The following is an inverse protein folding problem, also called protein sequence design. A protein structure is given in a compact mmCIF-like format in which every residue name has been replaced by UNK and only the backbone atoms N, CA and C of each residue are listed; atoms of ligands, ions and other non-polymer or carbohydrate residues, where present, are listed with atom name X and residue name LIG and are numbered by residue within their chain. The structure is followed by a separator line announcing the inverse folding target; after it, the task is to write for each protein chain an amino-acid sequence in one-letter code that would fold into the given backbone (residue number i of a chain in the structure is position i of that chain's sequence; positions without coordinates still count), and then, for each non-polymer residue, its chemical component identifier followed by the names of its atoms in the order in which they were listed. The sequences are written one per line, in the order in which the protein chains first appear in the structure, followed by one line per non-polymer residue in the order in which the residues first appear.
data_IF_925178427449
#
_entry.id   IF_925178427449
#
_cell.length_a   1.000
_cell.length_b   1.000
_cell.length_c   1.000
_cell.angle_alpha   90.00
_cell.angle_beta   90.00
_cell.angle_gamma   90.00
#
_symmetry.space_group_name_H-M   'P 1'
#
loop_
_entity.id
_entity.type
_entity.pdbx_description
1 polymer ?
#
# COMPACT_ATOMS: atom_id res chain seq x y z
N UNK A 1 5.90 8.05 7.89
CA UNK A 1 5.16 7.13 8.32
C UNK A 1 3.72 7.89 7.71
N UNK A 2 3.86 9.30 8.42
CA UNK A 2 2.31 10.46 8.32
C UNK A 2 2.20 10.55 6.43
N UNK A 3 3.48 10.34 5.85
CA UNK A 3 3.77 10.44 4.34
C UNK A 3 2.99 10.22 3.48
N UNK A 4 3.10 8.53 3.66
CA UNK A 4 2.19 7.81 3.22
C UNK A 4 1.02 8.19 2.83
N UNK A 5 -0.13 8.02 3.79
CA UNK A 5 -1.28 8.36 4.25
C UNK A 5 -1.43 10.02 2.99
N UNK A 6 -0.61 10.78 3.23
CA UNK A 6 -0.64 12.48 2.59
C UNK A 6 -0.38 11.97 1.07
N UNK A 7 0.62 10.80 0.68
CA UNK A 7 0.45 10.73 -0.86
C UNK A 7 -0.69 10.14 -1.42
N UNK A 8 -1.06 9.12 -0.70
CA UNK A 8 -2.14 8.16 -1.50
C UNK A 8 -3.33 8.93 -1.46
N UNK A 9 -3.55 9.54 -0.67
CA UNK A 9 -4.70 10.41 -0.28
C UNK A 9 -4.51 11.78 -1.79
N UNK A 10 -3.74 12.41 -1.95
CA UNK A 10 -3.26 13.33 -2.69
C UNK A 10 -3.40 12.70 -4.12
N UNK A 11 -2.56 11.58 -4.45
CA UNK A 11 -2.80 10.76 -5.63
C UNK A 11 -4.36 10.00 -5.86
N UNK A 12 -5.28 9.76 -4.89
CA UNK A 12 -6.21 9.54 -5.01
C UNK A 12 -7.29 10.78 -5.57
N UNK A 13 -7.62 11.58 -5.06
CA UNK A 13 -8.16 12.65 -5.26
C UNK A 13 -7.81 13.45 -6.54
N UNK A 14 -6.67 13.97 -6.81
CA UNK A 14 -6.42 14.09 -8.64
C UNK A 14 -6.66 12.84 -9.41
N UNK A 15 -6.48 11.69 -9.02
CA UNK A 15 -6.95 10.64 -10.09
C UNK A 15 -8.23 10.85 -10.56
N UNK A 16 -8.96 10.17 -11.47
CA UNK A 16 -9.97 9.98 -12.21
C UNK A 16 -10.54 9.09 -11.53
N UNK A 17 -11.70 8.43 -11.41
CA UNK A 17 -12.58 7.64 -10.90
C UNK A 17 -12.35 6.38 -11.90
N UNK A 18 -11.96 6.61 -12.71
CA UNK A 18 -11.89 5.02 -13.63
C UNK A 18 -10.62 4.38 -13.58
N UNK A 19 -9.48 5.29 -13.32
CA UNK A 19 -7.91 5.20 -13.38
C UNK A 19 -7.11 4.95 -12.34
N UNK A 20 -8.24 5.55 -10.80
CA UNK A 20 -7.59 5.68 -9.36
C UNK A 20 -6.74 4.78 -9.10
N UNK A 21 -6.57 3.16 -9.56
CA UNK A 21 -5.96 2.06 -8.84
C UNK A 21 -4.52 1.96 -9.69
N UNK A 22 -4.70 2.48 -11.23
CA UNK A 22 -3.38 2.69 -12.12
C UNK A 22 -2.78 3.66 -11.80
N UNK A 23 -3.01 5.18 -11.17
CA UNK A 23 -2.38 6.03 -10.18
C UNK A 23 -1.95 6.07 -9.30
N UNK A 24 -2.94 5.20 -8.25
CA UNK A 24 -2.21 4.36 -7.09
C UNK A 24 -1.26 4.09 -6.99
N UNK A 25 -1.21 2.94 -8.01
CA UNK A 25 -0.28 2.12 -7.69
C UNK A 25 1.13 2.85 -8.12
N UNK A 26 1.38 3.73 -8.71
CA UNK A 26 2.94 4.78 -9.01
C UNK A 26 3.77 5.15 -7.64
N UNK A 27 2.49 5.28 -6.63
CA UNK A 27 3.40 5.18 -5.31
C UNK A 27 3.85 4.13 -5.01
N UNK A 28 3.72 2.98 -4.87
CA UNK A 28 4.40 1.37 -4.28
C UNK A 28 5.61 1.37 -5.44
N UNK A 29 5.36 1.76 -6.95
CA UNK A 29 6.23 1.54 -7.65
C UNK A 29 7.18 2.79 -7.40
N UNK A 30 6.97 3.47 -7.33
CA UNK A 30 8.63 4.79 -6.28
C UNK A 30 9.01 3.95 -5.22
N UNK A 31 7.92 3.74 -4.18
CA UNK A 31 8.60 2.89 -3.18
C UNK A 31 9.89 2.19 -3.36
N UNK A 32 9.07 0.96 -4.54
CA UNK A 32 9.94 -0.05 -5.10
C UNK A 32 11.02 0.72 -5.45
N UNK A 33 11.09 1.32 -6.29
CA UNK A 33 12.39 2.32 -7.05
C UNK A 33 13.13 2.70 -5.98
N UNK A 34 12.60 3.34 -4.97
CA UNK A 34 13.48 3.96 -3.93
C UNK A 34 14.55 2.39 -3.11
N UNK A 35 13.88 1.46 -2.94
CA UNK A 35 14.25 0.11 -2.59
C UNK A 35 15.71 -0.11 -3.19
N UNK A 36 15.35 -0.64 -4.50
CA UNK A 36 16.84 -0.96 -5.23
C UNK A 36 17.48 0.10 -5.44
N UNK A 37 17.33 1.48 -5.44
CA UNK A 37 18.18 2.11 -5.40
C UNK A 37 19.35 2.54 -4.10
N UNK A 38 18.58 2.27 -3.06
CA UNK A 38 19.56 2.11 -2.14
C UNK A 38 20.00 0.93 -1.60
N UNK A 39 19.31 -0.20 -1.67
CA UNK A 39 19.67 -1.53 -1.61
C UNK A 39 21.15 -1.44 -2.66
N UNK A 40 20.92 -0.89 -3.92
CA UNK A 40 21.85 -0.98 -4.97
C UNK A 40 23.22 0.18 -4.79
N UNK A 41 22.97 0.86 -4.02
CA UNK A 41 24.36 2.34 -3.44
C UNK A 41 25.02 1.14 -2.45
N UNK A 42 24.13 0.47 -1.82
CA UNK A 42 24.85 -0.43 -0.38
C UNK A 42 25.72 -1.66 -0.90
N UNK A 43 25.27 -2.25 -2.05
CA UNK A 43 26.02 -3.49 -3.06
C UNK A 43 26.99 -2.69 -3.58
N UNK A 44 26.50 -2.08 -4.46
CA UNK A 44 27.98 -1.23 -5.13
C UNK A 44 28.93 -0.26 -3.71
N UNK A 45 28.82 -0.26 -3.07
CA UNK A 45 29.87 -0.04 -1.74
C UNK A 45 30.47 -0.89 -1.28
N UNK A 46 29.55 -2.26 -1.06
CA UNK A 46 29.96 -3.18 -0.49
C UNK A 46 31.32 -4.00 -1.39
N UNK A 47 30.75 -3.86 -2.85
CA UNK A 47 31.89 -4.97 -4.05
C UNK A 47 32.71 -3.49 -4.39
N UNK A 48 33.02 -2.24 -3.58
CA UNK A 48 33.64 -1.54 -4.33
C UNK A 48 35.12 -1.22 -3.10
N UNK A 49 34.65 -1.58 -1.86
CA UNK A 49 35.39 -0.66 -0.55
C UNK A 49 35.87 -1.76 -0.17
N UNK A 50 37.02 -1.69 0.34
CA UNK A 50 37.60 -2.91 1.46
C UNK A 50 36.55 -2.75 2.69
N UNK A 51 36.61 -4.14 2.98
CA UNK A 51 35.85 -3.79 4.97
C UNK A 51 35.84 -2.88 5.76
N UNK A 52 37.62 -2.63 5.92
CA UNK A 52 38.46 -1.49 6.74
C UNK A 52 37.64 -0.34 6.22
N UNK A 53 37.49 0.17 5.11
CA UNK A 53 36.75 1.30 4.33
C UNK A 53 35.21 1.22 4.24
N UNK A 54 34.77 0.51 4.68
CA UNK A 54 33.11 0.12 4.99
C UNK A 54 33.00 0.61 6.21
N UNK A 55 33.56 0.06 7.07
CA UNK A 55 33.30 0.61 8.17
C UNK A 55 33.37 1.42 8.64
N UNK A 56 34.58 2.36 8.59
CA UNK A 56 35.18 3.42 8.95
C UNK A 56 34.24 4.43 8.44
N UNK A 57 34.53 4.95 6.93
CA UNK A 57 33.41 5.57 6.38
C UNK A 57 32.48 5.46 5.37
N UNK A 58 32.71 4.14 5.23
CA UNK A 58 31.90 3.75 3.46
C UNK A 58 30.39 3.55 3.52
N UNK A 59 29.84 3.48 5.06
CA UNK A 59 28.82 2.97 5.84
C UNK A 59 27.67 4.66 5.43
N UNK A 60 28.47 6.17 5.45
CA UNK A 60 27.77 7.11 5.44
C UNK A 60 27.59 8.05 4.34
N UNK A 61 28.00 7.12 3.24
CA UNK A 61 27.64 7.74 1.78
C UNK A 61 26.37 7.44 1.46
N UNK A 62 25.07 6.54 1.84
CA UNK A 62 23.97 6.15 1.46
C UNK A 62 23.40 7.21 2.24
N UNK A 63 23.55 7.59 3.55
CA UNK A 63 22.87 8.99 4.18
C UNK A 63 23.17 10.14 3.74
N UNK A 64 24.65 10.82 3.07
CA UNK A 64 25.03 11.95 2.49
C UNK A 64 24.06 11.79 1.02
N UNK A 65 23.76 10.64 0.33
CA UNK A 65 22.80 10.45 -1.02
C UNK A 65 21.45 11.30 -0.33
N UNK A 66 21.16 10.87 0.64
CA UNK A 66 19.63 10.50 0.99
C UNK A 66 19.33 12.44 1.34
N UNK A 67 20.44 12.99 1.58
CA UNK A 67 20.21 14.38 1.77
C UNK A 67 20.39 15.35 0.58
N UNK A 68 21.04 15.40 -0.50
CA UNK A 68 20.45 15.94 -1.94
C UNK A 68 18.69 15.47 -2.38
N UNK A 69 18.32 14.73 -1.97
CA UNK A 69 17.07 13.72 -2.17
C UNK A 69 16.10 14.43 -1.54
N UNK A 70 16.56 14.21 -0.21
CA UNK A 70 15.46 15.07 0.71
C UNK A 70 15.24 16.52 0.73
N UNK A 71 16.52 17.41 0.06
CA UNK A 71 16.17 18.39 -0.93
C UNK A 71 15.07 18.86 -1.82
N UNK A 72 14.98 17.61 -3.11
CA UNK A 72 14.36 18.14 -3.90
C UNK A 72 13.05 16.91 -3.45
N UNK A 73 13.39 16.86 -2.69
CA UNK A 73 11.50 16.19 -1.60
C UNK A 73 11.01 17.62 -0.98
N UNK A 74 11.38 18.34 -0.73
CA UNK A 74 10.94 19.24 0.03
C UNK A 74 10.94 20.64 -0.81
N UNK A 75 11.69 20.79 -1.93
CA UNK A 75 11.37 21.48 -3.04
C UNK A 75 9.81 21.03 -3.91
N UNK A 76 9.77 20.24 -4.02
CA UNK A 76 8.84 19.81 -5.07
C UNK A 76 7.27 19.70 -4.25
N UNK A 77 7.50 19.48 -2.72
CA UNK A 77 6.33 19.47 -1.59
C UNK A 77 5.72 21.47 -1.36
N UNK A 78 7.32 22.29 -1.42
CA UNK A 78 7.17 24.02 -1.49
C UNK A 78 6.25 24.01 -2.73
N UNK A 79 5.97 23.66 -4.05
CA UNK A 79 5.30 23.54 -4.96
C UNK A 79 4.26 23.03 -5.61
N UNK A 80 4.04 21.80 -4.62
CA UNK A 80 2.65 21.23 -4.74
C UNK A 80 1.59 22.34 -4.71
N UNK A 81 0.58 22.17 -5.14
CA UNK A 81 -0.74 22.86 -4.82
C UNK A 81 -1.23 21.55 -3.82
N UNK A 82 -2.24 22.63 -3.05
CA UNK A 82 -3.41 22.00 -2.19
C UNK A 82 -4.44 21.27 -2.95
N UNK A 83 -4.76 19.89 -2.61
CA UNK A 83 -5.62 19.24 -3.58
C UNK A 83 -7.09 20.31 -3.56
N UNK A 84 -7.74 19.85 -5.15
CA UNK A 84 -8.86 20.66 -5.31
C UNK A 84 -10.11 20.15 -4.17
N UNK A 85 -10.22 19.07 -3.70
CA UNK A 85 -11.05 18.71 -3.15
C UNK A 85 -10.60 19.13 -0.98
N UNK A 86 -9.58 19.64 -0.74
CA UNK A 86 -9.33 20.04 0.22
C UNK A 86 -9.61 22.23 -0.37
N UNK A 87 -8.92 22.48 -0.86
CA UNK A 87 -9.35 23.68 -1.38
C UNK A 87 -10.73 24.09 -1.21
N UNK A 88 -11.61 23.34 -2.01
CA UNK A 88 -13.18 23.56 -2.22
C UNK A 88 -14.08 23.19 -0.70
N UNK A 89 -13.25 22.34 0.65
CA UNK A 89 -14.11 22.05 1.82
C UNK A 89 -13.23 23.46 2.60
N UNK A 90 -11.98 24.05 2.94
CA UNK A 90 -11.40 25.22 2.83
C UNK A 90 -12.11 26.60 2.40
N UNK A 91 -12.31 26.12 1.49
CA UNK A 91 -13.27 27.77 1.10
C UNK A 91 -14.75 27.21 1.46
N UNK A 92 -15.97 26.38 1.52
CA UNK A 92 -16.89 26.23 1.85
C UNK A 92 -16.93 26.38 3.98
N UNK A 93 -15.67 26.14 4.63
CA UNK A 93 -15.39 26.34 5.79
C UNK A 93 -14.90 27.76 6.05
N UNK A 94 -14.56 28.50 4.96
CA UNK A 94 -14.54 29.47 5.53
C UNK A 94 -15.40 31.10 4.88
N UNK A 95 -16.27 29.78 3.89
CA UNK A 95 -17.93 30.63 3.77
C UNK A 95 -18.78 30.38 5.32
N UNK A 96 -18.56 29.63 5.63
CA UNK A 96 -19.50 29.06 7.23
C UNK A 96 -18.93 29.89 8.38
N UNK A 97 -17.89 30.36 8.16
CA UNK A 97 -17.14 31.08 9.70
C UNK A 97 -16.94 30.30 10.76
N UNK A 98 -16.46 29.11 10.71
CA UNK A 98 -16.66 27.80 11.56
C UNK A 98 -15.43 27.19 11.40
N UNK A 99 -14.29 27.56 12.27
CA UNK A 99 -13.48 26.67 12.82
C UNK A 99 -13.92 24.70 12.94
N UNK A 100 -13.37 23.90 12.62
CA UNK A 100 -13.74 22.78 13.14
C UNK A 100 -13.34 22.26 13.84
N UNK A 101 -14.12 22.25 15.45
CA UNK A 101 -13.54 22.15 16.84
C UNK A 101 -12.23 20.48 16.65
N UNK A 102 -11.80 20.30 17.47
CA UNK A 102 -10.71 19.45 17.37
C UNK A 102 -11.60 18.19 18.15
N UNK A 103 -12.46 18.78 19.13
CA UNK A 103 -13.63 17.52 19.02
C UNK A 103 -14.35 17.03 18.11
N UNK A 104 -14.55 17.73 17.04
CA UNK A 104 -15.65 16.82 15.84
C UNK A 104 -14.70 15.89 14.91
N UNK A 105 -13.37 16.22 14.89
CA UNK A 105 -12.59 15.64 14.52
C UNK A 105 -12.54 14.02 15.06
N UNK A 106 -11.84 13.96 16.28
CA UNK A 106 -12.12 12.75 16.95
C UNK A 106 -13.56 12.48 16.89
N UNK A 107 -14.52 13.02 17.13
CA UNK A 107 -16.07 12.38 17.34
C UNK A 107 -16.39 11.65 16.11
N UNK A 108 -15.91 12.18 14.51
CA UNK A 108 -15.95 11.47 13.15
C UNK A 108 -14.97 10.42 13.11
N UNK A 109 -14.09 10.43 13.82
CA UNK A 109 -13.50 9.43 13.69
C UNK A 109 -13.48 7.99 14.48
N UNK A 110 -14.67 8.28 15.40
CA UNK A 110 -15.06 7.03 16.53
C UNK A 110 -16.57 6.73 15.51
N UNK A 111 -17.07 8.04 14.95
CA UNK A 111 -18.21 7.45 14.50
C UNK A 111 -17.66 6.37 13.39
N UNK A 112 -16.91 6.34 12.51
CA UNK A 112 -16.03 5.78 11.21
C UNK A 112 -15.21 4.74 11.93
N UNK A 113 -15.27 3.92 13.03
CA UNK A 113 -14.29 3.07 13.94
C UNK A 113 -14.40 1.87 13.02
N UNK A 114 -15.30 1.06 12.22
CA UNK A 114 -14.94 0.41 11.50
C UNK A 114 -14.32 0.02 9.64
N UNK A 115 -14.51 1.83 9.55
CA UNK A 115 -13.62 2.00 8.52
C UNK A 115 -11.86 1.80 8.78
N UNK A 116 -11.95 2.59 9.76
CA UNK A 116 -10.44 2.03 11.27
C UNK A 116 -10.01 0.69 10.84
N UNK A 117 -10.87 0.13 11.60
CA UNK A 117 -10.70 -1.71 11.52
C UNK A 117 -10.45 -1.87 10.25
N UNK A 118 -10.70 -1.80 9.58
CA UNK A 118 -10.81 -2.08 8.12
C UNK A 118 -9.79 -1.60 7.19
N UNK A 119 -9.42 -1.00 7.90
CA UNK A 119 -8.31 -0.15 7.52
C UNK A 119 -6.99 -1.06 7.89
N UNK A 120 -6.77 -0.75 9.28
CA UNK A 120 -6.09 -1.58 10.11
C UNK A 120 -5.89 -3.59 9.08
N UNK A 121 -7.11 -3.58 9.14
CA UNK A 121 -6.83 -4.98 8.47
C UNK A 121 -6.34 -5.38 7.25
N UNK A 122 -6.81 -4.30 6.13
CA UNK A 122 -5.94 -4.65 4.82
C UNK A 122 -4.55 -3.69 5.05
N UNK A 123 -4.18 -3.23 5.89
CA UNK A 123 -3.18 -2.82 5.62
C UNK A 123 -1.75 -4.02 6.63
N UNK A 124 -2.50 -4.71 7.54
CA UNK A 124 -1.94 -6.05 8.40
C UNK A 124 -1.27 -6.68 7.00
N UNK A 125 -2.53 -7.22 6.14
CA UNK A 125 -1.77 -8.27 5.46
C UNK A 125 -1.43 -7.68 4.11
N UNK A 126 -0.77 -6.74 3.82
CA UNK A 126 0.32 -6.02 2.81
C UNK A 126 1.25 -5.76 3.69
N UNK A 127 1.52 -4.98 4.97
CA UNK A 127 2.78 -4.98 5.26
C UNK A 127 3.34 -6.26 5.88
N UNK A 128 2.68 -7.50 6.66
CA UNK A 128 2.94 -8.46 6.71
C UNK A 128 3.62 -9.05 5.90
N UNK A 129 3.15 -9.10 4.66
CA UNK A 129 3.41 -9.50 3.49
C UNK A 129 4.83 -9.22 2.88
N UNK A 130 4.68 -7.79 2.79
CA UNK A 130 5.93 -6.63 2.68
C UNK A 130 6.85 -7.14 3.07
N UNK A 131 6.86 -7.13 4.80
CA UNK A 131 8.32 -6.97 5.48
C UNK A 131 8.63 -8.47 5.52
N UNK A 132 7.58 -9.43 5.47
CA UNK A 132 8.19 -10.90 5.43
C UNK A 132 9.19 -10.90 3.99
N UNK A 133 9.02 -10.90 2.90
CA UNK A 133 9.32 -10.73 1.84
C UNK A 133 10.79 -10.15 1.24
N UNK A 134 10.58 -8.84 1.54
CA UNK A 134 11.61 -7.30 1.73
C UNK A 134 12.44 -7.56 2.52
N UNK A 135 12.02 -7.74 3.93
CA UNK A 135 13.00 -7.58 5.11
C UNK A 135 13.49 -8.65 5.38
N UNK A 136 12.55 -9.57 5.97
CA UNK A 136 12.86 -10.95 6.87
C UNK A 136 13.40 -12.13 5.46
N UNK A 137 12.59 -12.41 4.54
CA UNK A 137 13.11 -13.62 3.63
C UNK A 137 14.83 -13.42 3.42
N UNK A 138 15.25 -12.35 2.88
CA UNK A 138 16.60 -11.90 2.63
C UNK A 138 17.50 -12.41 4.10
N UNK A 139 17.33 -11.87 5.14
CA UNK A 139 17.97 -12.27 6.08
C UNK A 139 18.03 -13.28 7.32
N UNK A 140 16.53 -14.67 6.74
CA UNK A 140 16.34 -15.90 6.91
C UNK A 140 17.06 -16.91 6.23
N UNK A 141 17.47 -16.66 4.83
CA UNK A 141 18.36 -16.78 3.92
C UNK A 141 19.69 -17.11 4.23
N UNK A 142 20.04 -16.15 4.52
CA UNK A 142 21.26 -16.06 4.85
C UNK A 142 21.85 -16.05 5.98
N UNK A 143 21.34 -16.12 7.52
CA UNK A 143 21.42 -16.64 9.01
C UNK A 143 21.19 -18.16 8.98
N UNK A 144 19.58 -18.39 8.62
CA UNK A 144 19.06 -19.59 8.82
C UNK A 144 19.64 -20.69 7.44
N UNK A 145 19.28 -20.31 6.30
CA UNK A 145 19.77 -21.42 5.24
C UNK A 145 21.27 -21.66 4.83
N UNK A 146 22.17 -20.09 5.72
CA UNK A 146 23.49 -19.98 5.42
C UNK A 146 23.59 -20.08 3.46
N UNK A 147 22.65 -19.32 2.72
CA UNK A 147 23.19 -18.96 1.69
C UNK A 147 23.64 -17.73 1.70
N UNK A 148 24.80 -17.32 0.60
CA UNK A 148 25.51 -16.47 0.56
C UNK A 148 24.44 -15.06 0.70
N UNK A 149 24.96 -14.32 1.19
CA UNK A 149 24.38 -12.80 1.53
C UNK A 149 24.34 -12.10 0.37
N UNK A 150 25.17 -12.10 -0.67
CA UNK A 150 25.49 -11.45 -1.70
C UNK A 150 24.44 -11.91 -2.94
N UNK A 151 24.08 -12.87 -2.81
CA UNK A 151 23.26 -13.66 -3.61
C UNK A 151 22.09 -13.68 -2.78
N UNK A 152 21.39 -13.88 -1.99
CA UNK A 152 20.24 -13.23 -1.14
C UNK A 152 19.65 -12.23 -1.37
N UNK A 153 20.41 -10.61 -1.92
CA UNK A 153 20.54 -9.50 -1.88
C UNK A 153 20.35 -9.45 -3.36
N UNK A 154 20.99 -10.31 -3.99
CA UNK A 154 20.52 -10.13 -5.88
C UNK A 154 19.43 -10.92 -6.09
N UNK A 155 18.94 -11.69 -5.40
CA UNK A 155 17.97 -12.39 -5.59
C UNK A 155 16.18 -11.90 -5.37
N UNK A 156 16.55 -11.08 -4.01
CA UNK A 156 15.26 -9.97 -3.81
C UNK A 156 15.03 -8.96 -4.99
N UNK A 157 16.77 -8.57 -5.31
CA UNK A 157 16.76 -6.76 -5.58
C UNK A 157 16.02 -7.67 -7.08
N UNK A 158 16.22 -8.45 -7.75
CA UNK A 158 15.85 -9.02 -8.83
C UNK A 158 14.07 -9.17 -8.71
N UNK A 159 13.56 -9.61 -7.79
CA UNK A 159 12.00 -9.78 -7.66
C UNK A 159 11.37 -8.61 -7.38
N UNK A 160 11.97 -7.58 -6.65
CA UNK A 160 11.69 -6.24 -6.81
C UNK A 160 11.30 -5.35 -7.97
N UNK A 161 12.69 -5.35 -8.86
CA UNK A 161 12.38 -5.08 -10.11
C UNK A 161 11.52 -5.80 -11.35
N UNK A 162 10.99 -6.74 -10.88
CA UNK A 162 9.92 -7.45 -11.73
C UNK A 162 8.71 -7.17 -10.18
N UNK A 163 8.41 -6.63 -10.02
CA UNK A 163 7.20 -6.15 -9.12
C UNK A 163 7.02 -5.39 -9.41
N UNK A 164 8.02 -4.34 -9.95
CA UNK A 164 7.43 -3.01 -10.61
C UNK A 164 6.18 -3.09 -11.47
N UNK A 165 6.20 -3.60 -12.39
CA UNK A 165 5.55 -3.38 -13.74
C UNK A 165 4.18 -4.32 -13.22
N UNK A 166 4.49 -5.89 -12.54
CA UNK A 166 3.49 -6.28 -11.64
C UNK A 166 2.32 -5.17 -10.98
N UNK A 167 3.20 -4.60 -10.13
CA UNK A 167 2.24 -3.43 -9.22
C UNK A 167 1.32 -2.68 -10.17
N UNK A 168 1.86 -2.06 -11.00
CA UNK A 168 1.25 -1.14 -12.32
C UNK A 168 0.11 -1.87 -12.95
N UNK A 169 0.46 -2.99 -13.32
CA UNK A 169 -0.64 -3.81 -13.89
C UNK A 169 -1.58 -4.11 -12.99
N UNK A 170 -1.39 -4.86 -11.64
CA UNK A 170 -2.07 -5.42 -10.40
C UNK A 170 -2.97 -3.97 -10.21
N UNK A 171 -2.65 -2.44 -9.94
CA UNK A 171 -3.31 -0.95 -10.22
C UNK A 171 -4.39 -0.86 -11.48
N UNK A 172 -4.12 -1.16 -12.52
CA UNK A 172 -4.79 -1.56 -13.52
C UNK A 172 -5.92 -2.48 -14.08
N UNK A 173 -5.72 -3.56 -13.49
CA UNK A 173 -6.52 -4.55 -13.32
C UNK A 173 -7.56 -4.46 -12.13
N UNK A 174 -7.58 -3.52 -11.34
CA UNK A 174 -8.27 -3.03 -10.16
C UNK A 174 -9.12 -2.30 -10.44
N UNK A 175 -8.59 -1.46 -11.83
CA UNK A 175 -9.75 -0.60 -12.13
C UNK A 175 -10.65 -1.23 -13.61
N UNK A 176 -10.23 -2.19 -13.78
CA UNK A 176 -11.34 -3.17 -14.67
C UNK A 176 -12.10 -4.00 -13.95
N UNK A 177 -11.31 -5.27 -13.05
CA UNK A 177 -12.09 -6.18 -12.45
C UNK A 177 -12.92 -5.93 -11.11
N UNK A 178 -12.64 -4.99 -10.29
CA UNK A 178 -12.56 -4.45 -9.52
C UNK A 178 -11.23 -4.36 -8.36
N UNK A 179 -11.82 -3.79 -7.01
CA UNK A 179 -10.28 -3.85 -6.22
C UNK A 179 -10.15 -5.01 -5.19
N UNK A 180 -11.59 -5.29 -4.42
CA UNK A 180 -11.79 -6.72 -4.02
C UNK A 180 -10.90 -7.71 -4.47
N UNK A 181 -11.70 -8.48 -6.01
CA UNK A 181 -11.08 -9.46 -6.47
C UNK A 181 -9.37 -9.49 -6.46
N UNK A 182 -8.90 -8.39 -6.69
CA UNK A 182 -7.09 -8.48 -6.88
C UNK A 182 -6.42 -8.79 -5.48
N UNK A 183 -7.13 -8.22 -4.89
CA UNK A 183 -6.15 -8.38 -3.17
C UNK A 183 -6.97 -9.14 -2.80
N UNK A 184 -8.20 -10.14 -2.59
CA UNK A 184 -8.86 -11.58 -2.86
C UNK A 184 -7.96 -12.83 -3.31
N UNK A 185 -7.11 -12.04 -4.65
CA UNK A 185 -6.67 -13.37 -5.38
C UNK A 185 -5.35 -13.31 -4.66
N UNK A 186 -4.81 -12.09 -4.04
CA UNK A 186 -3.87 -11.82 -3.30
C UNK A 186 -3.26 -12.92 -1.95
N UNK A 187 -4.61 -12.48 -1.31
CA UNK A 187 -5.09 -13.11 0.11
C UNK A 187 -4.72 -15.15 -0.13
N UNK A 188 -5.77 -15.40 -1.37
CA UNK A 188 -6.13 -16.72 -1.79
C UNK A 188 -4.56 -16.93 -1.68
N UNK A 189 -4.20 -16.62 -2.61
CA UNK A 189 -2.70 -16.90 -3.23
C UNK A 189 -1.36 -17.54 -1.97
N UNK A 190 -1.87 -16.03 -1.23
CA UNK A 190 -0.84 -16.26 0.12
C UNK A 190 -0.90 -17.25 1.02
N UNK A 191 -2.55 -17.59 1.24
CA UNK A 191 -2.86 -19.06 1.60
C UNK A 191 -2.89 -19.78 1.34
N UNK A 192 -2.29 -20.51 -0.53
CA UNK A 192 -2.42 -21.67 -0.91
C UNK A 192 -1.15 -21.63 -1.06
N UNK A 193 0.07 -20.79 -1.46
CA UNK A 193 1.25 -20.76 -1.87
C UNK A 193 2.44 -20.49 -1.08
N UNK A 194 2.33 -20.05 -0.30
CA UNK A 194 2.85 -19.96 1.04
C UNK A 194 3.89 -20.78 1.87
N UNK A 195 3.26 -22.17 1.58
CA UNK A 195 4.39 -23.34 1.76
C UNK A 195 4.70 -23.81 1.03
N UNK A 196 3.98 -24.03 -0.16
CA UNK A 196 4.39 -24.47 -1.97
C UNK A 196 6.34 -23.13 -2.03
N UNK A 197 6.04 -21.77 -1.61
CA UNK A 197 6.86 -20.67 -1.89
C UNK A 197 8.09 -21.09 -1.12
N UNK A 198 7.67 -21.56 -0.07
CA UNK A 198 8.94 -21.59 1.35
C UNK A 198 9.67 -23.01 1.16
N UNK A 199 8.64 -23.85 0.82
CA UNK A 199 9.30 -25.19 0.53
C UNK A 199 10.44 -24.72 -1.01
N UNK A 200 9.87 -24.11 -2.14
CA UNK A 200 11.29 -24.26 -3.16
C UNK A 200 11.92 -23.00 -2.49
N UNK A 201 12.28 -22.37 -1.35
CA UNK A 201 13.33 -21.35 -1.35
C UNK A 201 13.72 -22.43 -0.50
N UNK A 202 14.06 -23.42 0.88
CA UNK A 202 14.46 -24.03 1.10
C UNK A 202 14.65 -25.71 0.07
N UNK A 203 15.06 -25.74 -0.94
CA UNK A 203 15.59 -26.59 -1.74
C UNK A 203 16.97 -26.03 -1.99
N UNK A 204 16.55 -24.20 -2.14
CA UNK A 204 18.30 -23.85 -1.85
C UNK A 204 19.13 -23.92 -3.07
N UNK A 205 18.23 -23.96 -4.18
CA UNK A 205 18.88 -23.97 -5.74
C UNK A 205 18.95 -22.45 -6.15
N UNK A 206 19.71 -22.16 -6.67
CA UNK A 206 19.63 -20.63 -6.85
C UNK A 206 17.74 -20.23 -7.73
N UNK A 207 17.65 -20.97 -8.66
CA UNK A 207 16.51 -21.09 -9.23
C UNK A 207 15.44 -21.46 -8.37
N UNK A 208 15.34 -22.45 -7.52
CA UNK A 208 14.17 -22.43 -6.45
C UNK A 208 13.74 -21.06 -5.39
N UNK A 209 14.91 -20.90 -5.09
CA UNK A 209 14.51 -19.58 -4.64
C UNK A 209 14.32 -18.65 -5.02
N UNK A 210 15.12 -18.16 -6.34
CA UNK A 210 13.94 -17.03 -7.35
C UNK A 210 12.72 -17.54 -7.41
N UNK A 211 12.51 -18.87 -7.83
CA UNK A 211 10.65 -18.99 -8.05
C UNK A 211 9.82 -18.93 -6.90
N UNK A 212 10.34 -19.08 -5.61
CA UNK A 212 9.47 -19.00 -4.43
C UNK A 212 9.07 -17.59 -3.64
N UNK A 213 10.49 -16.53 -3.95
CA UNK A 213 10.55 -15.32 -3.72
C UNK A 213 9.47 -14.41 -4.83
N UNK A 214 10.08 -15.04 -6.42
CA UNK A 214 8.79 -14.28 -7.38
C UNK A 214 7.54 -14.53 -7.39
N UNK A 215 6.95 -16.29 -6.55
CA UNK A 215 5.40 -16.18 -6.60
C UNK A 215 5.31 -15.18 -4.97
N UNK A 216 5.83 -14.83 -4.15
CA UNK A 216 5.61 -14.48 -2.69
C UNK A 216 5.67 -12.92 -3.53
N UNK A 217 6.65 -12.30 -4.33
CA UNK A 217 6.40 -11.29 -4.85
C UNK A 217 5.03 -10.74 -6.09
N UNK A 218 4.87 -11.76 -6.49
CA UNK A 218 3.67 -11.61 -7.44
C UNK A 218 2.29 -11.11 -6.22
N UNK A 219 2.38 -12.22 -5.75
CA UNK A 219 1.20 -11.75 -4.63
C UNK A 219 0.87 -11.06 -3.67
N UNK A 220 2.27 -9.95 -3.49
CA UNK A 220 2.75 -8.85 -3.34
C UNK A 220 2.06 -7.53 -3.62
N UNK A 221 2.22 -7.79 -5.40
CA UNK A 221 1.80 -7.12 -5.97
C UNK A 221 0.64 -6.81 -6.50
N UNK A 222 -0.20 -8.04 -5.54
CA UNK A 222 -1.70 -7.81 -5.57
C UNK A 222 -1.97 -6.90 -4.41
N UNK A 223 -1.64 -6.30 -3.25
CA UNK A 223 -1.47 -5.10 -2.68
C UNK A 223 -1.07 -4.19 -2.75
N UNK A 224 0.82 -3.92 -3.34
CA UNK A 224 1.04 -2.81 -3.64
C UNK A 224 0.16 -2.36 -4.88
N UNK A 225 -0.19 -3.00 -5.78
CA UNK A 225 -0.97 -1.98 -6.43
C UNK A 225 -2.21 -1.73 -6.25
N UNK A 226 -3.33 -1.80 -5.22
CA UNK A 226 -4.42 -1.50 -5.24
C UNK A 226 -4.85 -0.76 -3.72
N UNK A 227 -3.87 -1.26 -2.87
CA UNK A 227 -3.83 -0.41 -1.30
C UNK A 227 -3.98 1.16 -1.34
N UNK A 228 -2.86 1.58 -2.66
CA UNK A 228 -3.16 3.60 -2.10
C UNK A 228 -3.90 3.80 -2.88
N UNK A 229 -4.97 3.09 -3.44
CA UNK A 229 -6.56 3.82 -4.28
C UNK A 229 -7.63 2.90 -3.31
N UNK A 230 -7.81 2.16 -2.38
CA UNK A 230 -8.66 1.14 -1.63
C UNK A 230 -8.93 2.16 -0.39
N UNK A 231 -7.30 2.30 0.26
CA UNK A 231 -7.33 2.74 1.52
C UNK A 231 -8.03 4.34 1.85
N UNK A 232 -7.75 4.96 0.71
CA UNK A 232 -8.50 6.89 0.91
C UNK A 232 -9.87 6.34 0.74
N UNK A 233 -10.03 5.51 -0.20
CA UNK A 233 -11.81 5.28 -0.55
C UNK A 233 -12.73 5.04 0.79
N UNK A 234 -11.94 4.04 1.87
CA UNK A 234 -12.42 4.14 3.22
C UNK A 234 -13.36 5.21 3.65
N UNK A 235 -12.33 6.27 3.80
CA UNK A 235 -12.87 7.63 4.57
C UNK A 235 -13.53 9.00 3.72
N UNK A 236 -14.18 9.52 4.67
CA UNK A 236 -14.53 11.05 3.83
C UNK A 236 -13.73 11.87 3.87
N UNK A 237 -14.05 12.87 2.85
CA UNK A 237 -12.78 13.90 2.65
C UNK A 237 -12.57 14.77 3.81
N UNK A 238 -13.19 15.08 4.93
CA UNK A 238 -13.34 15.67 5.87
C UNK A 238 -12.08 14.83 6.93
N UNK A 239 -12.00 13.90 7.00
CA UNK A 239 -11.30 13.08 8.09
C UNK A 239 -10.28 12.00 7.03
N UNK A 240 -10.40 11.86 5.81
CA UNK A 240 -9.76 10.67 4.79
C UNK A 240 -7.87 11.02 5.38
N UNK A 241 -7.36 12.16 5.27
CA UNK A 241 -5.95 12.33 5.68
C UNK A 241 -5.62 11.76 7.15
N UNK A 242 -6.09 12.23 8.00
CA UNK A 242 -6.08 11.90 9.55
C UNK A 242 -6.33 10.51 10.04
N UNK A 243 -7.52 10.22 9.11
CA UNK A 243 -7.64 8.78 9.92
C UNK A 243 -6.94 7.59 8.75
N UNK A 244 -6.35 7.77 7.76
CA UNK A 244 -5.54 6.73 6.73
C UNK A 244 -4.72 7.20 7.28
N UNK A 245 -3.73 7.87 8.29
CA UNK A 245 -2.57 8.43 8.36
C UNK A 245 -2.33 7.36 9.54
N UNK A 246 -3.29 7.38 10.17
CA UNK A 246 -3.66 6.15 11.93
C UNK A 246 -3.83 5.18 11.40
N UNK A 247 -4.81 5.29 11.01
CA UNK A 247 -5.00 3.38 10.86
C UNK A 247 -3.67 2.64 9.87
N UNK A 248 -3.01 3.46 9.10
CA UNK A 248 -1.76 2.80 8.77
C UNK A 248 -0.98 3.00 9.73
N UNK A 249 -0.55 3.88 9.80
CA UNK A 249 0.56 3.72 10.85
C UNK A 249 0.68 3.19 12.42
N UNK A 250 -0.37 2.66 12.89
CA UNK A 250 -0.71 1.80 14.09
C UNK A 250 -0.63 0.18 13.34
N UNK A 251 -0.88 0.33 12.33
CA UNK A 251 -0.74 -1.16 11.61
C UNK A 251 0.51 -1.89 11.19
N UNK A 252 1.28 -0.52 10.21
CA UNK A 252 2.34 -0.74 10.16
C UNK A 252 3.41 -0.77 11.25
N UNK A 253 3.05 -0.14 12.61
CA UNK A 253 4.08 -0.46 13.78
C UNK A 253 3.84 -1.97 14.43
N UNK A 254 2.43 -2.04 14.73
CA UNK A 254 2.20 -3.13 15.14
C UNK A 254 2.27 -4.49 14.48
N UNK A 255 2.01 -4.33 13.22
CA UNK A 255 2.35 -5.82 12.15
C UNK A 255 3.17 -5.82 11.31
N UNK A 256 3.66 -4.74 10.61
CA UNK A 256 4.27 -4.33 9.70
C UNK A 256 5.80 -4.28 10.41
N UNK A 257 6.76 -3.66 10.78
CA UNK A 257 7.56 -3.51 11.97
C UNK A 257 7.95 -4.13 12.91
N UNK A 258 6.98 -5.44 13.10
CA UNK A 258 7.38 -6.58 14.66
C UNK A 258 7.58 -7.89 13.75
N UNK A 259 6.92 -7.71 12.24
CA UNK A 259 6.93 -9.39 11.70
C UNK A 259 8.47 -10.03 11.66
N UNK A 260 9.44 -9.39 11.29
CA UNK A 260 10.64 -10.05 11.46
C UNK A 260 11.32 -10.70 12.58
N UNK A 261 10.92 -9.53 13.69
CA UNK A 261 11.02 -10.52 15.14
C UNK A 261 10.27 -11.50 15.70
N UNK A 262 8.70 -11.19 15.36
CA UNK A 262 7.80 -12.12 15.67
C UNK A 262 8.23 -13.25 14.99
N UNK A 263 8.47 -13.50 13.82
CA UNK A 263 8.82 -14.43 12.54
C UNK A 263 9.75 -15.05 13.51
N UNK A 264 11.14 -14.13 13.47
CA UNK A 264 12.41 -15.14 14.10
C UNK A 264 12.26 -16.16 15.58
N UNK A 265 11.15 -15.04 16.13
CA UNK A 265 10.82 -15.61 17.32
C UNK A 265 10.22 -16.97 17.46
N UNK A 266 8.91 -17.16 16.71
CA UNK A 266 8.83 -18.54 16.38
C UNK A 266 9.36 -19.77 15.84
N UNK A 267 9.98 -19.00 15.13
CA UNK A 267 11.24 -20.29 14.25
C UNK A 267 12.14 -20.63 15.48
N UNK A 268 12.49 -19.75 16.64
CA UNK A 268 13.49 -19.91 17.48
C UNK A 268 12.49 -21.18 18.60
N UNK A 269 11.47 -20.56 19.04
CA UNK A 269 10.97 -21.46 19.75
C UNK A 269 10.05 -22.71 19.57
N UNK A 270 9.85 -22.99 18.11
CA UNK A 270 8.97 -24.01 17.45
C UNK A 270 9.83 -24.72 16.80
N UNK A 271 11.10 -24.67 16.78
CA UNK A 271 11.94 -24.92 15.50
C UNK A 271 11.85 -25.10 14.41
N UNK A 272 10.23 -24.82 13.58
CA UNK A 272 9.82 -24.88 12.63
C UNK A 272 10.13 -23.99 11.34
N UNK A 273 10.71 -24.29 10.92
CA UNK A 273 11.70 -23.37 9.92
C UNK A 273 10.40 -23.15 8.68
N UNK A 274 9.18 -23.55 8.56
CA UNK A 274 7.54 -23.17 8.30
C UNK A 274 6.64 -21.89 8.29
N UNK A 275 7.84 -21.47 9.83
CA UNK A 275 6.97 -20.43 10.84
C UNK A 275 6.40 -19.09 9.70
N UNK A 276 7.42 -18.86 8.85
CA UNK A 276 7.13 -17.85 8.12
C UNK A 276 6.09 -18.06 7.11
N UNK A 277 5.47 -19.62 6.35
CA UNK A 277 4.55 -19.36 6.11
C UNK A 277 3.08 -19.21 6.77
N UNK A 278 3.21 -20.11 7.93
CA UNK A 278 1.94 -20.26 8.71
C UNK A 278 1.71 -18.65 9.10
N UNK A 279 2.75 -17.68 9.59
CA UNK A 279 2.36 -16.37 9.79
C UNK A 279 1.96 -15.50 8.68
N UNK A 280 2.38 -15.47 7.89
CA UNK A 280 1.21 -15.13 6.30
C UNK A 280 -0.39 -16.00 6.17
N UNK A 281 -0.25 -17.13 6.45
CA UNK A 281 -1.06 -17.55 6.13
C UNK A 281 -2.09 -17.07 7.45
N UNK A 282 -1.36 -16.88 8.42
CA UNK A 282 -2.82 -16.34 9.84
C UNK A 282 -2.79 -14.92 8.87
N UNK A 283 -1.35 -13.99 8.72
CA UNK A 283 -2.29 -12.52 8.28
C UNK A 283 -3.40 -13.11 7.06
N UNK A 284 -3.36 -13.50 6.14
CA UNK A 284 -4.18 -13.65 5.31
C UNK A 284 -5.36 -14.00 5.40
N UNK A 285 -5.58 -14.90 5.81
CA UNK A 285 -7.48 -15.35 6.56
C UNK A 285 -8.16 -13.94 7.33
N UNK A 286 -6.83 -12.97 7.88
CA UNK A 286 -7.37 -11.61 8.51
C UNK A 286 -7.68 -10.98 7.08
N UNK A 287 -6.64 -10.98 6.53
CA UNK A 287 -7.33 -9.95 5.01
C UNK A 287 -8.16 -10.83 4.22
N UNK A 288 -8.66 -11.97 4.53
CA UNK A 288 -9.52 -12.17 3.08
C UNK A 288 -10.83 -11.73 4.20
N UNK A 289 -11.21 -11.65 5.33
CA UNK A 289 -12.09 -11.05 6.18
C UNK A 289 -12.74 -9.49 6.17
N UNK A 290 -11.30 -8.96 5.76
CA UNK A 290 -11.18 -7.52 5.96
C UNK A 290 -11.33 -7.36 4.28
N UNK A 291 -11.12 -8.08 3.21
CA UNK A 291 -11.64 -7.49 1.69
C UNK A 291 -13.01 -8.11 1.70
N UNK A 292 -13.31 -9.01 2.07
CA UNK A 292 -14.75 -9.05 2.09
C UNK A 292 -15.87 -8.50 2.60
N UNK A 293 -15.36 -7.84 3.67
CA UNK A 293 -16.25 -6.81 4.61
C UNK A 293 -16.14 -5.47 3.87
N UNK A 294 -14.46 -5.20 3.10
CA UNK A 294 -14.98 -4.19 2.08
C UNK A 294 -15.82 -3.78 0.99
N UNK A 295 -16.27 -2.34 0.78
CA UNK A 295 -17.58 -2.06 -0.19
C UNK A 295 -16.53 -1.74 -1.25
N UNK A 296 -16.95 -1.94 -2.14
CA UNK A 296 -16.24 -1.96 -3.94
C UNK A 296 -16.22 -0.17 -3.90
N UNK A 297 -14.66 -0.40 -4.37
CA UNK A 297 -15.14 1.36 -4.76
C UNK A 297 -14.05 1.23 -5.67
N UNK A 298 -14.01 0.56 -6.82
CA UNK A 298 -13.57 0.69 -8.20
C UNK A 298 -14.35 1.48 -9.00
N UNK A 299 -13.83 2.80 -9.86
CA UNK A 299 -14.67 3.33 -10.56
C UNK A 299 -15.74 4.27 -9.82
N UNK A 300 -16.14 4.23 -7.99
CA UNK A 300 -16.99 5.27 -8.04
C UNK A 300 -16.07 6.60 -7.82
N UNK A 301 -16.75 7.77 -7.32
CA UNK A 301 -16.35 8.48 -6.77
C UNK A 301 -16.08 8.41 -5.42
N UNK A 302 -14.86 9.23 -4.57
CA UNK A 302 -14.52 9.16 -3.15
C UNK A 302 -15.67 10.19 -2.90
N UNK A 303 -15.72 9.05 -1.24
CA UNK A 303 -16.85 9.49 -0.56
C UNK A 303 -16.54 11.21 0.22
N UNK A 304 -17.56 11.82 -0.34
CA UNK A 304 -17.19 13.27 0.34
C UNK A 304 -16.73 14.46 -0.99
N UNK A 305 -16.37 13.47 -2.05
CA UNK A 305 -15.84 14.28 -3.26
C UNK A 305 -16.87 13.73 -4.35
N UNK A 306 -17.07 15.14 -4.98
CA UNK A 306 -17.49 14.69 -5.99
C UNK A 306 -16.70 14.09 -7.34
N UNK A 307 -17.67 13.25 -8.49
CA UNK A 307 -17.03 12.38 -9.38
C UNK A 307 -15.85 13.23 -10.23
N UNK A 308 -14.92 12.28 -10.17
CA UNK A 308 -13.72 12.98 -10.84
C UNK A 308 -13.66 11.91 -12.60
N UNK A 309 -13.84 12.92 -13.44
CA UNK A 309 -13.90 12.23 -15.12
C UNK A 309 -13.04 13.47 -15.71
N UNK A 310 -12.60 12.22 -16.90
CA UNK A 310 -10.99 12.64 -17.34
C UNK A 310 -11.74 13.34 -18.73
N UNK A 311 -12.66 13.68 -19.17
CA UNK A 311 -13.60 14.36 -20.44
C UNK A 311 -15.05 14.95 -20.02
N UNK A 312 -14.91 16.02 -20.85
CA UNK A 312 -16.11 16.82 -20.90
C UNK A 312 -17.07 16.03 -21.53
N UNK A 313 -17.41 14.74 -21.92
CA UNK A 313 -18.25 14.14 -22.29
C UNK A 313 -18.53 13.05 -21.64
N UNK A 314 -17.88 12.44 -20.42
CA UNK A 314 -17.72 11.86 -19.53
C UNK A 314 -18.46 12.57 -18.42
N UNK A 315 -18.43 13.87 -17.89
CA UNK A 315 -18.89 14.97 -17.55
C UNK A 315 -20.90 14.72 -18.31
N UNK A 316 -20.77 15.33 -19.42
CA UNK A 316 -21.88 15.48 -19.88
C UNK A 316 -22.84 13.92 -19.58
N UNK A 317 -22.36 12.96 -19.72
CA UNK A 317 -22.74 11.21 -19.81
C UNK A 317 -23.29 10.79 -17.85
N UNK A 318 -22.00 11.63 -17.32
CA UNK A 318 -22.58 11.29 -15.81
C UNK A 318 -24.06 12.65 -15.28
N UNK A 319 -23.94 13.75 -15.90
CA UNK A 319 -24.49 14.77 -15.68
C UNK A 319 -26.20 14.16 -16.23
N UNK A 320 -26.29 13.23 -17.00
CA UNK A 320 -27.70 13.13 -17.76
C UNK A 320 -27.56 11.41 -16.52
N UNK A 321 -27.27 10.81 -16.34
CA UNK A 321 -27.30 9.61 -15.60
C UNK A 321 -27.75 9.81 -14.20
N UNK A 322 -27.47 10.81 -13.74
CA UNK A 322 -27.33 11.32 -12.20
C UNK A 322 -29.12 12.10 -11.84
N UNK A 323 -29.44 13.24 -13.33
CA UNK A 323 -30.59 13.55 -13.49
C UNK A 323 -31.77 12.52 -13.90
N UNK A 324 -31.48 10.85 -14.52
CA UNK A 324 -32.24 10.22 -14.86
C UNK A 324 -32.51 9.36 -13.61
N UNK A 325 -31.62 9.02 -12.80
CA UNK A 325 -32.12 8.58 -11.18
C UNK A 325 -32.68 9.26 -10.48
N UNK A 326 -32.49 10.62 -10.49
CA UNK A 326 -33.20 12.13 -9.80
C UNK A 326 -34.64 11.52 -10.07
N UNK A 327 -34.65 11.92 -11.63
CA UNK A 327 -36.67 11.81 -11.87
C UNK A 327 -37.34 10.29 -11.40
N UNK A 328 -36.17 9.20 -11.86
CA UNK A 328 -36.70 7.72 -11.38
C UNK A 328 -37.09 7.61 -9.97
N UNK A 329 -36.64 7.93 -8.80
CA UNK A 329 -36.40 8.26 -7.70
C UNK A 329 -37.56 9.30 -6.95
N UNK A 330 -38.33 10.49 -8.10
CA UNK A 330 -39.40 11.57 -7.53
C UNK A 330 -40.42 10.79 -8.04
N UNK A 331 -40.63 9.61 -9.01
CA UNK A 331 -41.46 9.20 -9.73
C UNK A 331 -41.97 7.64 -9.13
N UNK A 332 -40.87 7.47 -8.35
CA UNK A 332 -41.39 6.27 -7.18
C UNK A 332 -41.65 6.39 -6.16
N UNK A 333 -41.37 7.48 -5.51
CA UNK A 333 -41.30 8.24 -4.17
C UNK A 333 -40.49 7.06 -3.13
N UNK A 334 -39.39 6.45 -3.78
CA UNK A 334 -37.95 6.11 -2.97
C UNK A 334 -37.12 7.34 -2.67
N UNK A 335 -37.05 7.91 -1.17
CA UNK A 335 -36.55 8.70 -0.67
C UNK A 335 -34.78 8.31 -1.05
N UNK A 336 -34.21 9.07 -1.90
CA UNK A 336 -33.11 8.80 -2.40
C UNK A 336 -32.15 8.94 -0.68
N UNK A 337 -31.38 8.09 -0.44
CA UNK A 337 -30.94 8.22 0.82
C UNK A 337 -29.44 9.38 0.89
N UNK A 338 -29.77 10.70 1.82
CA UNK A 338 -28.84 11.73 1.61
C UNK A 338 -27.17 10.88 1.48
N UNK A 339 -26.45 11.05 0.20
CA UNK A 339 -25.47 11.07 0.49
C UNK A 339 -24.43 11.69 1.28
N UNK A 340 -24.25 11.00 2.57
CA UNK A 340 -23.63 11.38 3.44
C UNK A 340 -21.81 11.11 3.15
#
# INVERSE_FOLDING_TARGET
GGEYGGAATFIAEFSTDRRRGFMGSFLEFGTLIGYVLGAGVVALLTASLSQEALLSWGWRVPFLIAGPLGLIGLYIRMKLEETPAFKRQAEAREAQDKAVPKARFRETLFANWRALLLCVGLVLIFNVTDYMVLSYLPSFMSSTLHFDESHSLVLVLLVMVLMMPMTLYAGRLSDKVGRKPVMLAGCVGLLVLSIPSLLLIHAGTTASVFGGLLILGVLLSCFTGVMPSALPALFPTEIRYGALAIGFNVSVSLFGGTTPLVTAWLVDVTHNLMMPAYYMMGAALIGIVSVVALAESARQPLKGSPPAVATRREAHQLARQLREEDDESEVYGVATPARA
#
